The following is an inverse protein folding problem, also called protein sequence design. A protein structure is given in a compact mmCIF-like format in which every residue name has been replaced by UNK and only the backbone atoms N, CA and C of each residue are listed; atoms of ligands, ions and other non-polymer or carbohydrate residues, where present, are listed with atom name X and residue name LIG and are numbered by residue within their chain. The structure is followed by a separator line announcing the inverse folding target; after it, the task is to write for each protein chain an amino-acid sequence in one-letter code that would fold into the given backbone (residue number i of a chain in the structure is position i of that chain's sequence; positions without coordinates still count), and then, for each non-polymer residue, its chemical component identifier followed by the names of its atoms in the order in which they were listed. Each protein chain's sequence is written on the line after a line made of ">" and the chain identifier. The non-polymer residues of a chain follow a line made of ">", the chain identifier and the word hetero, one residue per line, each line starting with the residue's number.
data_IF_778918776778
#
_entry.id   IF_778918776778
#
_cell.length_a   1.000
_cell.length_b   1.000
_cell.length_c   1.000
_cell.angle_alpha   90.00
_cell.angle_beta   90.00
_cell.angle_gamma   90.00
#
_symmetry.space_group_name_H-M   'P 1'
#
loop_
_entity.id
_entity.type
_entity.pdbx_description
1 polymer ?
#
# COMPACT_ATOMS: atom_id res chain seq x y z
N UNK A 1 -1.16 37.85 22.14
CA UNK A 1 -2.81 38.23 21.18
C UNK A 1 -3.54 37.94 21.45
N UNK A 2 -4.63 38.91 21.69
CA UNK A 2 -5.81 38.60 22.79
C UNK A 2 -6.24 37.47 22.04
N UNK A 3 -7.37 36.49 22.36
CA UNK A 3 -8.45 35.42 21.41
C UNK A 3 -9.94 36.74 21.22
N UNK A 4 -9.71 36.78 19.86
CA UNK A 4 -11.12 37.19 18.85
C UNK A 4 -11.52 36.52 17.88
N UNK A 5 -12.53 36.63 17.24
CA UNK A 5 -13.33 35.24 16.06
C UNK A 5 -12.10 35.59 14.79
N UNK A 6 -12.07 37.60 14.97
CA UNK A 6 -11.06 37.87 13.65
C UNK A 6 -9.35 36.90 13.33
N UNK A 7 -9.43 37.26 14.86
CA UNK A 7 -7.53 36.37 14.97
C UNK A 7 -7.31 35.58 14.65
N UNK A 8 -8.68 34.63 15.73
CA UNK A 8 -8.62 32.96 14.60
C UNK A 8 -8.70 32.62 12.99
N UNK A 9 -10.21 33.38 12.75
CA UNK A 9 -10.05 33.36 10.98
C UNK A 9 -8.83 33.67 10.37
N UNK A 10 -7.97 34.90 11.00
CA UNK A 10 -7.41 35.59 10.27
C UNK A 10 -5.46 34.38 10.43
N UNK A 11 -5.71 33.56 11.19
CA UNK A 11 -5.14 32.63 11.39
C UNK A 11 -5.11 31.50 10.67
N UNK A 12 -6.31 30.94 10.78
CA UNK A 12 -6.36 30.14 9.30
C UNK A 12 -6.48 30.32 7.72
N UNK A 13 -6.66 31.38 7.68
CA UNK A 13 -6.72 32.05 6.32
C UNK A 13 -5.20 32.18 6.04
N UNK A 14 -4.08 32.41 7.13
CA UNK A 14 -3.00 32.29 6.98
C UNK A 14 -2.24 30.79 6.73
N UNK A 15 -3.03 29.75 7.08
CA UNK A 15 -2.54 28.72 7.24
C UNK A 15 -1.77 28.01 5.89
N UNK A 16 -0.91 27.62 6.24
CA UNK A 16 -0.20 26.65 4.65
C UNK A 16 0.01 24.98 5.23
N UNK A 17 0.79 24.43 3.93
CA UNK A 17 0.95 22.92 4.33
C UNK A 17 2.26 22.70 4.95
N UNK A 18 3.09 23.76 5.46
CA UNK A 18 4.30 23.79 6.38
C UNK A 18 3.99 23.69 7.20
N UNK A 19 4.77 22.59 8.07
CA UNK A 19 4.85 21.93 9.16
C UNK A 19 4.83 23.05 10.23
N UNK A 20 5.69 23.79 9.76
CA UNK A 20 6.10 25.37 11.28
C UNK A 20 4.64 26.16 10.89
N UNK A 21 3.83 26.42 10.02
CA UNK A 21 2.75 27.05 9.69
C UNK A 21 1.90 26.52 10.33
N UNK A 22 1.75 24.94 10.59
CA UNK A 22 0.86 24.06 11.33
C UNK A 22 0.89 23.97 12.40
N UNK A 23 2.35 23.99 13.12
CA UNK A 23 2.54 23.83 14.62
C UNK A 23 2.59 24.73 15.12
N UNK A 24 3.07 26.17 14.44
CA UNK A 24 2.92 27.25 15.32
C UNK A 24 1.60 27.93 15.46
N UNK A 25 0.36 27.74 14.54
CA UNK A 25 -0.93 28.24 14.33
C UNK A 25 -1.72 26.77 15.56
N UNK A 26 -1.48 25.88 15.64
CA UNK A 26 -1.82 24.76 16.81
C UNK A 26 -1.42 25.08 18.33
N UNK A 27 -0.08 25.44 18.17
CA UNK A 27 0.40 25.86 19.86
C UNK A 27 -0.54 27.29 19.96
N UNK A 28 -0.80 28.27 19.24
CA UNK A 28 -1.49 29.74 19.86
C UNK A 28 -3.01 29.19 19.72
N UNK A 29 -3.74 28.48 19.09
CA UNK A 29 -5.09 27.65 19.63
C UNK A 29 -4.92 27.16 20.80
N UNK A 30 -3.78 25.77 21.32
CA UNK A 30 -3.88 25.25 22.26
C UNK A 30 -3.59 26.27 23.43
N UNK A 31 -2.94 27.66 23.43
CA UNK A 31 -3.21 28.54 24.01
C UNK A 31 -4.35 28.41 24.80
N UNK A 32 -5.75 28.95 23.95
CA UNK A 32 -6.43 29.79 24.00
C UNK A 32 -7.64 28.52 24.36
N UNK A 33 -7.19 27.35 24.62
CA UNK A 33 -8.11 26.01 24.96
C UNK A 33 -9.67 26.00 25.88
N UNK A 34 -9.72 27.69 26.15
CA UNK A 34 -11.25 27.66 27.37
C UNK A 34 -11.98 28.22 26.28
N UNK A 35 -11.64 28.51 24.78
CA UNK A 35 -12.61 28.82 23.40
C UNK A 35 -12.40 27.43 22.39
N UNK A 36 -11.99 26.38 23.32
CA UNK A 36 -11.84 25.52 22.00
C UNK A 36 -13.23 25.37 21.19
N UNK A 37 -14.76 24.88 21.63
CA UNK A 37 -15.69 24.75 21.27
C UNK A 37 -15.98 25.70 20.01
N UNK A 38 -15.80 27.28 20.21
CA UNK A 38 -15.86 28.50 19.49
C UNK A 38 -14.70 28.33 18.03
N UNK A 39 -13.64 28.17 18.88
CA UNK A 39 -12.62 27.69 17.88
C UNK A 39 -13.11 26.59 16.85
N UNK A 40 -13.40 25.70 17.20
CA UNK A 40 -13.81 24.52 16.28
C UNK A 40 -14.84 24.62 15.20
N UNK A 41 -15.38 25.74 16.03
CA UNK A 41 -16.72 25.92 15.16
C UNK A 41 -16.24 27.22 14.09
N UNK A 42 -15.34 27.97 14.38
CA UNK A 42 -15.06 29.07 13.32
C UNK A 42 -14.16 28.22 12.24
N UNK A 43 -13.34 26.78 12.48
CA UNK A 43 -12.73 26.23 11.91
C UNK A 43 -13.59 25.15 10.91
N UNK A 44 -14.48 24.98 11.33
CA UNK A 44 -15.54 24.15 10.57
C UNK A 44 -15.94 25.03 9.96
N UNK A 45 -16.22 26.54 9.83
CA UNK A 45 -16.91 26.92 8.98
C UNK A 45 -16.14 27.52 8.04
N UNK A 46 -14.67 27.90 8.20
CA UNK A 46 -13.81 28.06 7.22
C UNK A 46 -13.44 26.69 5.99
N UNK A 47 -13.15 25.52 7.16
CA UNK A 47 -13.71 24.42 6.26
C UNK A 47 -14.58 24.55 4.73
N UNK A 48 -15.57 24.30 5.44
CA UNK A 48 -16.68 24.57 4.01
C UNK A 48 -16.12 25.62 3.11
N UNK A 49 -15.98 26.63 3.59
CA UNK A 49 -15.65 27.78 2.48
C UNK A 49 -14.31 27.72 1.43
N UNK A 50 -13.74 26.95 2.57
CA UNK A 50 -12.52 26.53 1.49
C UNK A 50 -12.20 25.47 0.14
N UNK A 51 -11.64 25.30 -0.54
CA UNK A 51 -11.23 24.84 -1.93
C UNK A 51 -10.71 23.55 -1.28
N UNK A 52 -10.79 22.27 -2.10
CA UNK A 52 -10.53 21.01 -1.78
C UNK A 52 -8.73 20.71 -1.31
N UNK A 53 -7.90 21.31 -1.73
CA UNK A 53 -6.53 21.30 -1.84
C UNK A 53 -6.14 22.09 -0.20
N UNK A 54 -6.75 23.07 -0.21
CA UNK A 54 -6.55 23.66 1.29
C UNK A 54 -7.33 23.08 2.61
N UNK A 55 -8.17 22.34 2.28
CA UNK A 55 -8.75 21.42 3.41
C UNK A 55 -8.16 20.11 4.20
N UNK A 56 -7.29 20.14 3.19
CA UNK A 56 -6.37 19.19 4.29
C UNK A 56 -5.52 19.81 4.83
N UNK A 57 -5.00 20.81 4.26
CA UNK A 57 -4.04 21.85 6.06
C UNK A 57 -5.26 21.63 6.81
N UNK A 58 -6.45 22.05 6.94
CA UNK A 58 -7.15 22.40 8.05
C UNK A 58 -7.03 20.93 8.60
N UNK A 59 -7.51 20.01 7.75
CA UNK A 59 -7.51 18.30 8.47
C UNK A 59 -6.18 18.27 9.33
N UNK A 60 -4.78 18.25 8.69
CA UNK A 60 -3.75 18.36 9.88
C UNK A 60 -3.51 19.36 10.69
N UNK A 61 -4.09 20.31 10.81
CA UNK A 61 -3.99 21.54 12.17
C UNK A 61 -5.11 20.48 13.09
N UNK A 62 -6.03 20.51 12.73
CA UNK A 62 -7.14 20.00 13.58
C UNK A 62 -6.16 18.28 14.22
N UNK A 63 -5.64 17.40 13.36
CA UNK A 63 -4.49 16.56 13.67
C UNK A 63 -3.16 17.00 14.82
N UNK A 64 -3.07 17.89 14.74
CA UNK A 64 -2.07 18.84 15.28
C UNK A 64 -2.33 18.85 16.51
N UNK A 65 -3.74 19.22 16.70
CA UNK A 65 -4.35 20.01 17.80
C UNK A 65 -4.78 18.77 18.78
N UNK A 66 -5.33 18.33 18.16
CA UNK A 66 -5.94 16.92 19.14
C UNK A 66 -4.85 15.93 19.37
N UNK A 67 -3.78 15.71 18.50
CA UNK A 67 -3.00 15.16 19.59
C UNK A 67 -2.19 15.55 20.69
N UNK A 68 -1.92 17.05 20.24
CA UNK A 68 -1.35 17.77 21.38
C UNK A 68 -1.69 17.99 22.64
N UNK A 69 -3.30 18.06 22.26
CA UNK A 69 -4.41 18.63 23.71
C UNK A 69 -4.21 16.69 24.27
N UNK A 70 -4.56 15.87 23.63
CA UNK A 70 -4.54 14.18 23.94
C UNK A 70 -2.88 14.15 24.96
N UNK A 71 -1.82 14.61 24.50
CA UNK A 71 -0.43 14.70 25.22
C UNK A 71 -0.33 14.93 26.19
N UNK A 72 -0.85 16.46 26.30
CA UNK A 72 -0.90 17.04 27.42
C UNK A 72 -2.23 16.61 28.47
N UNK A 73 -2.68 15.53 28.57
CA UNK A 73 -3.99 15.12 29.31
C UNK A 73 -5.21 16.33 28.93
N UNK A 74 -5.28 17.34 28.11
CA UNK A 74 -6.13 17.87 27.76
C UNK A 74 -7.67 17.46 27.01
N UNK A 75 -8.43 17.32 27.69
CA UNK A 75 -9.48 17.00 26.72
C UNK A 75 -10.31 17.74 26.00
N UNK A 76 -10.26 19.11 25.97
CA UNK A 76 -11.26 20.22 25.80
C UNK A 76 -11.41 20.41 24.18
N UNK A 77 -10.27 19.89 23.45
CA UNK A 77 -10.34 19.89 21.74
C UNK A 77 -11.03 18.63 21.39
N UNK A 78 -10.86 17.52 21.80
CA UNK A 78 -10.50 16.33 21.80
C UNK A 78 -12.48 16.13 21.74
N UNK A 79 -13.20 16.45 22.79
CA UNK A 79 -14.68 16.75 23.19
C UNK A 79 -15.33 17.87 22.38
N UNK A 80 -14.64 18.97 21.61
CA UNK A 80 -15.04 19.61 20.95
C UNK A 80 -15.10 19.39 19.70
N UNK A 81 -14.10 18.80 18.86
CA UNK A 81 -13.66 17.99 17.55
C UNK A 81 -14.50 16.74 17.08
N UNK A 82 -14.80 16.40 18.20
CA UNK A 82 -15.28 14.71 18.33
C UNK A 82 -17.04 14.72 17.39
N UNK A 83 -17.79 15.61 17.51
CA UNK A 83 -19.32 15.56 17.01
C UNK A 83 -19.04 16.01 15.69
N UNK A 84 -17.73 17.10 15.29
CA UNK A 84 -17.20 17.33 13.76
C UNK A 84 -16.56 16.69 13.16
N UNK A 85 -15.50 15.85 13.24
CA UNK A 85 -14.60 15.59 12.78
C UNK A 85 -14.96 14.41 11.56
N UNK A 86 -15.73 13.67 11.80
CA UNK A 86 -16.18 12.41 10.71
C UNK A 86 -16.64 13.55 9.41
N UNK A 87 -17.78 14.68 10.27
CA UNK A 87 -18.08 15.45 8.45
C UNK A 87 -17.32 16.20 8.24
N UNK A 88 -16.52 16.64 8.80
CA UNK A 88 -15.12 17.41 8.58
C UNK A 88 -14.19 16.78 7.42
N UNK A 89 -14.48 15.40 8.03
CA UNK A 89 -13.29 14.25 6.90
C UNK A 89 -13.93 13.71 6.06
N UNK A 90 -15.24 13.94 5.78
CA UNK A 90 -16.04 13.24 4.76
C UNK A 90 -16.15 14.41 3.81
N UNK A 91 -16.33 15.83 4.08
CA UNK A 91 -16.15 16.89 3.31
C UNK A 91 -14.34 17.38 2.73
N UNK A 92 -13.78 17.23 3.23
CA UNK A 92 -12.20 17.22 2.78
C UNK A 92 -12.09 15.94 2.08
N UNK A 93 -12.54 14.79 2.11
CA UNK A 93 -11.90 13.60 1.06
C UNK A 93 -13.23 13.49 0.02
N UNK A 94 -14.42 14.42 -0.20
CA UNK A 94 -15.19 14.63 -1.28
C UNK A 94 -14.63 15.62 -2.39
N UNK A 95 -14.69 15.02 -3.31
CA UNK A 95 -13.98 15.93 -4.07
C UNK A 95 -12.51 16.28 -4.56
N UNK A 96 -11.68 15.01 -3.70
CA UNK A 96 -10.43 15.16 -3.52
C UNK A 96 -9.61 14.78 -4.33
N UNK A 97 -8.93 15.06 -4.96
CA UNK A 97 -8.01 14.08 -5.93
C UNK A 97 -7.07 12.69 -4.95
N UNK A 98 -6.95 11.51 -5.39
CA UNK A 98 -6.58 9.97 -4.97
C UNK A 98 -5.13 10.64 -4.32
N UNK A 99 -4.17 11.03 -4.22
CA UNK A 99 -3.28 11.61 -3.80
C UNK A 99 -3.86 12.29 -1.99
N UNK A 100 -4.76 13.11 -2.07
CA UNK A 100 -5.13 13.89 -0.91
C UNK A 100 -5.82 12.92 -0.18
N UNK A 101 -6.63 12.12 -0.49
CA UNK A 101 -7.98 11.41 -0.19
C UNK A 101 -6.89 10.27 0.66
N UNK A 102 -5.72 9.36 -0.06
CA UNK A 102 -4.74 8.94 0.61
C UNK A 102 -3.92 9.76 2.13
N UNK A 103 -3.29 10.53 1.83
CA UNK A 103 -3.21 11.40 2.71
C UNK A 103 -4.09 12.01 4.15
N UNK A 104 -5.30 11.50 3.87
CA UNK A 104 -6.75 11.91 4.62
C UNK A 104 -6.72 10.51 5.28
N UNK A 105 -6.75 9.64 4.72
CA UNK A 105 -6.70 7.93 5.29
C UNK A 105 -6.02 8.14 6.15
N UNK A 106 -4.12 8.33 5.93
CA UNK A 106 -3.42 8.45 6.79
C UNK A 106 -3.83 9.00 7.64
N UNK A 107 -3.99 10.08 8.36
CA UNK A 107 -4.60 10.88 9.26
C UNK A 107 -5.61 9.96 10.51
N UNK A 108 -6.49 9.09 9.66
CA UNK A 108 -7.35 8.77 10.19
C UNK A 108 -6.82 7.61 11.11
N UNK A 109 -5.54 6.77 10.31
CA UNK A 109 -5.23 5.85 10.92
C UNK A 109 -4.29 5.97 11.95
N UNK A 110 -3.68 7.00 11.60
CA UNK A 110 -2.86 7.89 13.02
C UNK A 110 -4.03 7.72 14.46
N UNK A 111 -5.08 8.56 14.13
CA UNK A 111 -6.04 8.89 14.82
C UNK A 111 -6.51 7.54 15.82
N UNK A 112 -6.06 6.29 14.94
CA UNK A 112 -6.76 5.31 15.56
C UNK A 112 -5.53 4.46 16.52
N UNK A 113 -4.19 4.12 15.61
CA UNK A 113 -2.97 3.59 16.35
C UNK A 113 -3.22 4.57 17.52
N UNK A 114 -2.99 5.87 17.81
CA UNK A 114 -2.78 6.95 18.65
C UNK A 114 -4.60 6.88 19.62
N UNK A 115 -5.47 6.17 19.24
CA UNK A 115 -6.47 6.12 19.93
C UNK A 115 -7.23 7.60 20.29
N UNK A 116 -6.91 8.83 19.71
CA UNK A 116 -7.20 10.36 20.03
C UNK A 116 -8.33 10.32 19.98
N UNK A 117 -9.38 9.81 19.26
CA UNK A 117 -11.35 9.60 19.51
C UNK A 117 -11.61 8.78 20.15
N UNK A 118 -12.82 8.54 20.20
CA UNK A 118 -13.38 6.60 20.74
C UNK A 118 -14.00 6.15 19.84
N UNK A 119 -14.04 5.32 20.00
CA UNK A 119 -14.19 3.77 18.65
C UNK A 119 -15.42 4.39 17.87
N UNK A 120 -16.68 5.08 18.58
CA UNK A 120 -17.89 5.45 18.17
C UNK A 120 -17.33 6.44 16.78
N UNK A 121 -16.62 7.17 17.22
CA UNK A 121 -16.20 8.35 16.49
C UNK A 121 -15.34 7.87 15.44
N UNK A 122 -14.20 6.93 15.83
CA UNK A 122 -13.42 6.24 14.15
C UNK A 122 -14.36 5.17 13.28
N UNK A 123 -15.80 5.15 13.98
CA UNK A 123 -16.15 3.73 12.96
C UNK A 123 -16.83 4.60 11.97
N UNK A 124 -17.80 6.21 12.49
CA UNK A 124 -18.23 6.85 12.51
C UNK A 124 -17.69 7.86 10.93
N UNK A 125 -16.22 7.82 10.89
CA UNK A 125 -15.34 8.19 10.04
C UNK A 125 -15.27 7.35 9.19
N UNK A 126 -14.91 6.04 9.01
CA UNK A 126 -15.01 4.86 8.22
C UNK A 126 -16.05 5.05 7.21
N UNK A 127 -17.51 4.54 8.31
CA UNK A 127 -18.59 4.47 7.32
C UNK A 127 -18.95 5.63 6.41
N UNK A 128 -18.77 7.00 7.04
CA UNK A 128 -18.67 7.98 5.91
C UNK A 128 -17.77 7.58 4.90
N UNK A 129 -16.14 7.48 5.04
CA UNK A 129 -15.26 7.12 4.01
C UNK A 129 -15.30 6.14 2.63
N UNK A 130 -16.28 5.17 3.43
CA UNK A 130 -16.68 3.86 2.76
C UNK A 130 -17.97 4.38 1.75
N UNK A 131 -19.07 5.25 2.22
CA UNK A 131 -19.94 6.10 1.61
C UNK A 131 -19.42 6.77 0.42
N UNK A 132 -18.70 7.17 0.52
CA UNK A 132 -18.14 8.29 -0.53
C UNK A 132 -17.08 7.60 -1.43
N UNK A 133 -16.71 6.56 -1.49
CA UNK A 133 -16.09 5.31 -2.01
C UNK A 133 -16.82 4.94 -2.53
N UNK A 134 -18.09 4.47 -2.46
CA UNK A 134 -19.28 3.44 -2.64
C UNK A 134 -20.07 4.57 -4.00
N UNK A 135 -20.21 5.80 -3.43
CA UNK A 135 -20.71 7.11 -4.59
C UNK A 135 -19.91 7.28 -5.91
N UNK A 136 -18.68 6.69 -5.77
CA UNK A 136 -17.75 6.82 -6.92
C UNK A 136 -17.46 5.89 -7.03
N UNK A 137 -17.93 5.04 -6.77
CA UNK A 137 -17.85 3.87 -7.84
C UNK A 137 -19.04 3.41 -7.68
N UNK A 138 -19.69 3.73 -8.48
CA UNK A 138 -21.72 4.02 -8.68
C UNK A 138 -21.59 2.92 -9.69
N UNK A 139 -21.96 1.29 -9.06
CA UNK A 139 -21.72 0.15 -9.69
C UNK A 139 -20.89 -0.92 -8.40
N UNK A 140 -21.89 -1.71 -7.37
CA UNK A 140 -21.02 -2.73 -6.78
C UNK A 140 -20.62 -2.70 -5.46
N UNK A 141 -22.28 -3.20 -4.44
CA UNK A 141 -22.09 -2.87 -3.02
C UNK A 141 -22.70 -3.61 -2.96
N UNK A 142 -22.91 -5.31 -2.67
CA UNK A 142 -23.13 -6.15 -1.46
C UNK A 142 -22.14 -6.72 -1.25
N UNK A 143 -22.36 -6.63 0.40
CA UNK A 143 -21.97 -7.53 1.23
C UNK A 143 -20.49 -8.35 1.53
N UNK A 144 -19.05 -7.77 1.69
CA UNK A 144 -18.19 -8.30 1.93
C UNK A 144 -17.32 -8.20 3.21
N UNK A 145 -17.35 -8.96 4.50
CA UNK A 145 -17.13 -9.61 5.30
C UNK A 145 -15.26 -9.80 4.63
N UNK A 146 -14.98 -8.97 4.83
CA UNK A 146 -12.97 -8.95 4.89
C UNK A 146 -12.29 -7.80 5.24
N UNK A 147 -11.32 -8.13 6.31
CA UNK A 147 -10.00 -7.85 6.24
C UNK A 147 -9.58 -6.50 5.73
N UNK A 148 -9.46 -5.89 6.97
CA UNK A 148 -8.26 -4.53 6.06
C UNK A 148 -6.77 -4.67 5.57
N UNK A 149 -6.98 -3.81 4.54
CA UNK A 149 -5.91 -3.14 3.92
C UNK A 149 -6.17 -2.62 2.31
N UNK A 150 -5.40 -1.74 2.38
CA UNK A 150 -5.53 -0.63 1.19
C UNK A 150 -5.61 -0.49 -0.02
N UNK A 151 -6.67 -0.07 -1.35
CA UNK A 151 -7.22 -0.61 -2.20
C UNK A 151 -5.86 -1.09 -3.02
N UNK A 152 -4.78 -1.71 -3.52
CA UNK A 152 -3.94 -2.11 -4.17
C UNK A 152 -5.35 -2.53 -5.93
N UNK A 153 -5.14 -1.63 -6.62
CA UNK A 153 -5.54 -1.84 -8.17
C UNK A 153 -5.36 -3.09 -8.75
N UNK A 154 -6.38 -4.39 -8.59
CA UNK A 154 -6.38 -5.45 -8.94
C UNK A 154 -5.23 -5.70 -10.11
N UNK A 155 -4.12 -6.19 -9.76
CA UNK A 155 -3.69 -6.82 -10.46
C UNK A 155 -3.75 -7.15 -11.83
N UNK A 156 -3.54 -6.68 -12.92
CA UNK A 156 -4.05 -6.95 -14.19
C UNK A 156 -3.74 -8.57 -14.78
N UNK A 157 -2.81 -9.37 -14.25
CA UNK A 157 -2.96 -10.63 -14.04
C UNK A 157 -4.23 -11.11 -13.51
N UNK A 158 -4.79 -10.66 -12.48
CA UNK A 158 -6.01 -11.67 -11.87
C UNK A 158 -7.21 -10.36 -12.31
N UNK A 159 -7.23 -9.27 -13.25
CA UNK A 159 -7.86 -9.25 -14.26
C UNK A 159 -9.39 -10.19 -14.96
N UNK A 160 -8.56 -11.18 -15.56
CA UNK A 160 -9.68 -12.63 -15.98
C UNK A 160 -10.40 -13.21 -15.40
N UNK A 161 -9.39 -13.39 -13.87
CA UNK A 161 -10.10 -13.98 -13.14
C UNK A 161 -11.59 -14.06 -11.95
N UNK A 162 -11.53 -12.08 -11.74
CA UNK A 162 -12.37 -11.53 -11.17
C UNK A 162 -13.33 -11.09 -12.89
N UNK A 163 -13.36 -11.27 -14.20
CA UNK A 163 -14.52 -11.90 -14.86
C UNK A 163 -15.49 -12.67 -14.96
N UNK A 164 -14.44 -14.23 -14.42
CA UNK A 164 -15.07 -14.97 -14.51
C UNK A 164 -15.76 -15.56 -13.13
N UNK A 165 -15.11 -15.02 -12.27
CA UNK A 165 -15.89 -15.07 -10.96
C UNK A 165 -17.18 -14.33 -11.12
N UNK A 166 -16.73 -13.01 -11.47
CA UNK A 166 -18.62 -12.33 -11.79
C UNK A 166 -19.54 -12.99 -12.61
N UNK A 167 -19.26 -13.50 -13.67
CA UNK A 167 -19.87 -14.65 -14.30
C UNK A 167 -20.63 -15.66 -13.67
N UNK A 168 -19.66 -16.39 -12.73
CA UNK A 168 -20.08 -17.48 -11.73
C UNK A 168 -21.34 -17.07 -10.61
N UNK A 169 -21.02 -15.56 -10.17
CA UNK A 169 -21.37 -14.76 -8.88
C UNK A 169 -23.04 -14.61 -9.48
N UNK A 170 -23.17 -14.14 -10.92
CA UNK A 170 -24.23 -13.70 -11.56
C UNK A 170 -25.64 -15.23 -12.25
N UNK A 171 -24.58 -16.37 -12.73
CA UNK A 171 -24.95 -17.43 -13.04
C UNK A 171 -25.48 -18.06 -11.86
N UNK A 172 -25.03 -18.34 -10.31
CA UNK A 172 -25.28 -18.74 -9.55
C UNK A 172 -26.75 -18.42 -8.92
N UNK A 173 -26.77 -17.14 -8.72
CA UNK A 173 -28.18 -16.03 -8.17
C UNK A 173 -29.13 -16.50 -9.42
N UNK A 174 -28.77 -16.53 -10.50
CA UNK A 174 -29.97 -17.15 -11.59
C UNK A 174 -31.10 -18.67 -11.23
N UNK A 175 -29.41 -19.61 -11.04
CA UNK A 175 -29.78 -20.72 -10.48
C UNK A 175 -30.57 -20.88 -9.44
N UNK A 176 -30.30 -20.56 -8.21
CA UNK A 176 -30.93 -20.73 -6.89
C UNK A 176 -32.32 -19.96 -7.08
N UNK A 177 -33.04 -19.21 -7.63
CA UNK A 177 -34.41 -18.68 -7.84
C UNK A 177 -34.78 -19.19 -8.94
N UNK A 178 -34.65 -19.79 -9.85
CA UNK A 178 -34.80 -20.57 -11.09
C UNK A 178 -35.39 -21.97 -10.17
N UNK A 179 -34.41 -22.68 -9.66
CA UNK A 179 -34.28 -24.21 -8.91
C UNK A 179 -35.30 -24.05 -7.67
N UNK A 180 -35.51 -23.11 -6.90
CA UNK A 180 -36.78 -22.89 -5.55
C UNK A 180 -37.78 -23.00 -6.49
N UNK A 181 -37.80 -22.27 -7.76
CA UNK A 181 -38.96 -21.82 -7.85
C UNK A 181 -39.65 -23.54 -8.66
N UNK A 182 -38.78 -23.72 -9.54
CA UNK A 182 -39.07 -25.19 -10.23
C UNK A 182 -39.47 -26.43 -9.27
N UNK A 183 -38.52 -26.40 -8.01
CA UNK A 183 -39.17 -27.44 -7.26
C UNK A 183 -40.13 -27.12 -6.18
N UNK A 184 -40.35 -26.06 -5.73
CA UNK A 184 -41.68 -26.10 -4.92
C UNK A 184 -42.81 -26.24 -6.07
N UNK A 185 -43.16 -25.18 -7.38
CA UNK A 185 -44.26 -25.99 -8.07
C UNK A 185 -44.30 -27.47 -8.27
N UNK A 186 -42.85 -28.33 -8.64
CA UNK A 186 -43.27 -29.66 -8.80
C UNK A 186 -43.62 -30.22 -7.82
N UNK A 187 -43.13 -29.94 -6.36
CA UNK A 187 -43.84 -30.36 -4.80
C UNK A 187 -44.91 -30.12 -4.93
N UNK A 188 -45.55 -29.13 -5.03
CA UNK A 188 -46.93 -28.61 -4.92
C UNK A 188 -47.74 -29.61 -6.07
N UNK A 189 -47.31 -29.58 -7.33
CA UNK A 189 -48.24 -30.18 -8.63
C UNK A 189 -48.19 -32.14 -7.72
N UNK A 190 -47.22 -32.24 -7.50
CA UNK A 190 -46.33 -33.97 -7.54
C UNK A 190 -47.11 -34.24 -6.39
N UNK A 191 -47.68 -33.79 -5.19
CA UNK A 191 -47.90 -34.37 -3.83
C UNK A 191 -49.16 -34.74 -3.79
N UNK A 192 -49.00 -36.34 -3.19
CA UNK A 192 -50.10 -37.16 -3.66
C UNK A 192 -51.39 -37.17 -2.72
N UNK A 193 -51.12 -35.91 -1.13
CA UNK A 193 -51.83 -35.89 -0.36
C UNK A 193 -52.90 -35.04 -0.74
N UNK A 194 -53.02 -33.99 -1.94
CA UNK A 194 -53.56 -33.01 -2.89
C UNK A 194 -54.29 -33.14 -3.59
N UNK A 195 -55.74 -33.05 -3.38
CA UNK A 195 -56.61 -33.84 -4.66
C UNK A 195 -56.39 -32.76 -5.87
N UNK A 196 -56.75 -34.00 -7.01
CA UNK A 196 -56.24 -32.71 -8.16
C UNK A 196 -57.24 -31.97 -8.92
N UNK A 197 -56.34 -30.49 -8.95
CA UNK A 197 -57.37 -29.66 -9.52
C UNK A 197 -58.46 -30.15 -10.74
N UNK A 198 -59.29 -29.25 -11.03
CA UNK A 198 -60.01 -29.22 -12.45
C UNK A 198 -59.34 -29.53 -13.54
N UNK A 199 -59.38 -30.40 -14.81
CA UNK A 199 -58.63 -30.77 -15.81
C UNK A 199 -58.40 -30.03 -16.69
N UNK A 200 -58.47 -29.07 -16.99
CA UNK A 200 -58.21 -27.74 -17.69
C UNK A 200 -57.07 -26.67 -16.71
N UNK A 201 -57.50 -26.41 -15.71
CA UNK A 201 -56.13 -25.90 -14.28
C UNK A 201 -55.02 -26.86 -14.04
N UNK A 202 -55.36 -28.43 -14.32
CA UNK A 202 -54.23 -28.93 -14.24
C UNK A 202 -53.12 -29.15 -15.28
N UNK A 203 -53.82 -29.13 -16.66
CA UNK A 203 -53.32 -29.28 -17.88
C UNK A 203 -52.68 -28.01 -18.05
N UNK A 204 -52.96 -26.49 -17.37
CA UNK A 204 -52.55 -25.10 -17.48
C UNK A 204 -51.14 -24.94 -16.47
N UNK A 205 -51.39 -25.59 -15.12
CA UNK A 205 -50.33 -25.13 -14.38
C UNK A 205 -49.21 -26.72 -14.77
N UNK A 206 -49.13 -27.51 -15.13
CA UNK A 206 -48.20 -28.64 -15.57
C UNK A 206 -47.49 -27.78 -17.26
N UNK A 207 -48.08 -27.00 -17.90
CA UNK A 207 -47.76 -26.26 -18.94
C UNK A 207 -46.98 -25.21 -18.31
N UNK A 208 -47.40 -24.42 -16.94
CA UNK A 208 -46.64 -23.62 -16.14
C UNK A 208 -44.91 -24.47 -15.68
N UNK A 209 -45.34 -25.67 -15.06
CA UNK A 209 -44.15 -26.00 -14.38
C UNK A 209 -42.88 -26.63 -15.09
N UNK A 210 -43.89 -27.06 -16.64
CA UNK A 210 -42.57 -27.42 -18.14
C UNK A 210 -41.44 -26.40 -18.15
N UNK A 211 -42.71 -25.43 -18.18
CA UNK A 211 -41.46 -23.86 -18.72
C UNK A 211 -40.70 -23.53 -17.39
N UNK A 212 -41.27 -23.68 -16.73
CA UNK A 212 -40.05 -23.41 -15.20
C UNK A 212 -39.13 -24.45 -14.92
N UNK A 213 -39.63 -25.67 -15.44
CA UNK A 213 -38.37 -26.48 -15.54
C UNK A 213 -36.97 -26.33 -16.58
N UNK A 214 -37.79 -26.09 -17.78
CA UNK A 214 -37.07 -25.40 -18.73
C UNK A 214 -36.31 -24.41 -18.38
N UNK A 215 -36.59 -23.21 -17.46
CA UNK A 215 -35.96 -22.41 -17.09
C UNK A 215 -34.86 -22.57 -16.54
N UNK A 216 -35.16 -23.88 -15.37
CA UNK A 216 -33.75 -24.11 -14.06
C UNK A 216 -32.89 -24.97 -15.21
N UNK A 217 -33.04 -25.53 -16.03
CA UNK A 217 -32.63 -26.35 -16.74
C UNK A 217 -31.27 -25.71 -17.84
N UNK A 218 -31.63 -24.32 -18.24
CA UNK A 218 -31.18 -23.65 -18.39
C UNK A 218 -30.02 -22.61 -17.64
N UNK A 219 -30.79 -22.46 -16.21
CA UNK A 219 -29.87 -21.63 -15.41
C UNK A 219 -28.90 -22.43 -15.12
N UNK A 220 -28.69 -23.84 -14.63
CA UNK A 220 -28.17 -24.66 -14.68
C UNK A 220 -26.88 -25.41 -15.15
N UNK A 221 -27.11 -25.06 -16.78
CA UNK A 221 -26.35 -25.21 -17.87
C UNK A 221 -25.76 -24.28 -17.77
N UNK A 222 -25.69 -22.73 -17.55
CA UNK A 222 -24.82 -21.63 -17.61
C UNK A 222 -23.95 -21.75 -16.58
N UNK A 223 -24.65 -22.07 -15.36
CA UNK A 223 -23.48 -22.23 -14.36
C UNK A 223 -22.43 -23.18 -13.91
N UNK A 224 -22.76 -24.64 -14.66
CA UNK A 224 -21.61 -25.20 -15.48
C UNK A 224 -20.74 -24.48 -16.24
N UNK A 225 -21.40 -23.88 -17.25
CA UNK A 225 -20.07 -23.23 -18.20
C UNK A 225 -19.93 -22.60 -17.80
N UNK A 226 -19.76 -21.52 -17.21
CA UNK A 226 -19.26 -20.13 -16.16
C UNK A 226 -18.25 -20.73 -15.40
N UNK A 227 -18.91 -21.94 -14.57
CA UNK A 227 -17.70 -22.55 -13.57
C UNK A 227 -16.19 -23.38 -14.84
N UNK A 228 -16.89 -23.90 -15.41
CA UNK A 228 -15.88 -24.47 -16.09
C UNK A 228 -14.65 -23.44 -16.96
N UNK A 229 -15.45 -21.99 -17.28
CA UNK A 229 -14.54 -21.11 -17.75
C UNK A 229 -13.64 -20.57 -16.57
N UNK A 230 -14.15 -20.42 -15.34
CA UNK A 230 -13.82 -19.83 -14.11
C UNK A 230 -12.24 -20.72 -13.81
N UNK A 231 -12.45 -22.58 -13.61
CA UNK A 231 -11.08 -23.06 -13.84
C UNK A 231 -10.15 -22.86 -14.88
N UNK A 232 -11.17 -22.85 -16.60
CA UNK A 232 -9.55 -22.83 -16.80
C UNK A 232 -9.11 -21.45 -16.62
N UNK A 233 -9.32 -20.52 -16.54
CA UNK A 233 -8.72 -19.25 -16.12
C UNK A 233 -8.10 -19.46 -14.56
N UNK A 234 -8.13 -20.34 -13.80
CA UNK A 234 -7.33 -20.55 -12.09
C UNK A 234 -6.28 -21.63 -12.78
N UNK A 235 -6.46 -22.99 -13.72
CA UNK A 235 -5.22 -23.41 -14.18
C UNK A 235 -4.38 -22.72 -14.61
N UNK A 236 -4.57 -21.83 -15.94
CA UNK A 236 -4.20 -21.06 -16.69
C UNK A 236 -2.99 -19.97 -15.83
N UNK A 237 -3.53 -19.44 -15.09
CA UNK A 237 -2.75 -18.88 -13.92
C UNK A 237 -1.71 -19.77 -13.62
N UNK A 238 -2.31 -20.32 -12.55
CA UNK A 238 -1.47 -21.29 -11.81
C UNK A 238 -0.19 -21.70 -13.00
N UNK A 239 -0.87 -22.44 -14.02
CA UNK A 239 0.90 -23.08 -14.99
C UNK A 239 2.08 -22.04 -15.53
N UNK A 240 1.30 -20.74 -15.32
CA UNK A 240 1.91 -19.72 -15.72
C UNK A 240 3.09 -19.76 -14.39
N UNK A 241 2.15 -19.41 -13.38
CA UNK A 241 3.33 -19.49 -11.62
C UNK A 241 4.18 -20.49 -11.87
N UNK A 242 3.69 -21.38 -12.41
CA UNK A 242 4.51 -22.62 -11.73
C UNK A 242 5.55 -22.79 -12.97
N UNK A 243 5.14 -21.88 -14.21
CA UNK A 243 6.42 -21.54 -15.30
C UNK A 243 7.81 -20.86 -14.77
N UNK A 244 7.14 -19.69 -14.33
CA UNK A 244 7.87 -18.73 -13.93
C UNK A 244 8.97 -19.19 -12.21
N UNK A 245 8.24 -20.08 -11.79
CA UNK A 245 8.92 -20.53 -10.69
C UNK A 245 10.24 -21.44 -10.99
N UNK A 246 10.11 -22.52 -12.17
CA UNK A 246 11.14 -23.48 -12.64
C UNK A 246 12.39 -22.37 -13.39
N UNK A 247 11.73 -21.48 -13.98
CA UNK A 247 12.91 -20.35 -14.38
C UNK A 247 13.54 -19.85 -13.50
N UNK A 248 12.73 -19.04 -12.54
CA UNK A 248 13.44 -18.81 -11.35
C UNK A 248 14.55 -19.47 -10.76
N UNK A 249 14.76 -20.87 -10.39
CA UNK A 249 14.60 -21.84 -10.03
C UNK A 249 15.97 -22.30 -11.08
N UNK A 250 15.80 -22.22 -12.09
CA UNK A 250 16.92 -22.54 -13.04
C UNK A 250 18.11 -21.07 -13.44
N UNK A 251 17.40 -20.16 -12.90
CA UNK A 251 18.41 -19.10 -12.90
C UNK A 251 19.51 -19.11 -11.50
N UNK A 252 18.93 -19.59 -10.47
CA UNK A 252 19.28 -19.81 -9.65
C UNK A 252 20.16 -20.90 -8.95
N UNK A 253 20.25 -21.78 -9.96
CA UNK A 253 21.25 -23.13 -9.54
C UNK A 253 21.96 -22.29 -10.48
N UNK A 254 22.25 -21.52 -11.81
CA UNK A 254 22.56 -21.23 -12.74
C UNK A 254 24.23 -20.51 -12.01
N UNK A 255 23.47 -19.04 -11.31
CA UNK A 255 24.34 -18.76 -10.38
C UNK A 255 24.70 -19.25 -9.31
N UNK A 256 24.46 -19.78 -8.57
CA UNK A 256 25.21 -20.39 -7.50
C UNK A 256 26.38 -21.48 -8.45
N UNK A 257 26.45 -22.09 -9.42
CA UNK A 257 27.91 -22.54 -10.18
C UNK A 257 28.82 -21.49 -10.56
N UNK A 258 28.01 -20.31 -11.45
CA UNK A 258 29.05 -19.54 -11.52
C UNK A 258 29.82 -18.60 -10.07
N UNK A 259 29.02 -18.27 -9.18
CA UNK A 259 29.44 -18.19 -7.86
C UNK A 259 30.81 -19.10 -7.42
N UNK A 260 30.79 -20.23 -7.05
CA UNK A 260 31.16 -21.42 -7.27
C UNK A 260 32.86 -21.35 -7.91
N UNK A 261 32.74 -20.84 -9.51
CA UNK A 261 33.87 -20.85 -10.50
C UNK A 261 34.34 -19.80 -10.40
N UNK A 262 33.87 -19.14 -9.37
CA UNK A 262 34.29 -17.19 -9.13
C UNK A 262 35.21 -17.50 -8.30
N UNK A 263 34.70 -18.33 -7.06
CA UNK A 263 35.43 -17.88 -6.10
C UNK A 263 36.65 -19.41 -5.97
N UNK A 264 36.64 -20.04 -6.99
CA UNK A 264 37.71 -21.06 -7.43
C UNK A 264 38.64 -20.30 -7.94
N UNK A 265 38.43 -19.73 -8.98
CA UNK A 265 39.16 -18.96 -9.77
C UNK A 265 39.68 -18.08 -8.43
N UNK A 266 39.16 -17.57 -7.78
CA UNK A 266 40.11 -16.33 -6.60
C UNK A 266 41.07 -16.95 -5.49
N UNK A 267 40.32 -17.91 -5.28
CA UNK A 267 41.22 -19.28 -4.38
C UNK A 267 42.24 -19.50 -5.08
N UNK A 268 42.54 -19.84 -6.15
CA UNK A 268 44.05 -20.09 -7.46
C UNK A 268 44.62 -18.75 -7.14
N UNK A 269 44.12 -17.84 -7.19
CA UNK A 269 44.94 -16.37 -7.44
C UNK A 269 45.56 -16.46 -6.32
N UNK A 270 44.99 -16.37 -5.01
CA UNK A 270 44.97 -16.28 -3.85
C UNK A 270 46.42 -17.09 -2.97
N UNK A 271 46.06 -18.16 -3.90
CA UNK A 271 47.73 -19.12 -3.64
C UNK A 271 48.54 -19.01 -4.20
N UNK A 272 48.31 -18.18 -5.71
CA UNK A 272 49.49 -18.15 -6.14
C UNK A 272 50.44 -17.28 -5.91
N UNK A 273 49.59 -15.82 -5.52
CA UNK A 273 49.99 -14.44 -4.60
C UNK A 273 50.72 -14.90 -3.52
N UNK A 274 50.31 -16.07 -2.85
CA UNK A 274 50.71 -16.57 -1.35
C UNK A 274 52.49 -17.73 -1.88
N UNK A 275 51.78 -18.58 -2.63
CA UNK A 275 53.24 -19.50 -3.13
C UNK A 275 54.39 -19.11 -3.42
N UNK A 276 54.03 -17.30 -3.86
CA UNK A 276 55.42 -16.54 -4.61
C UNK A 276 55.69 -16.96 -5.99
N UNK A 277 55.36 -16.00 -6.55
CA UNK A 277 55.28 -16.21 -7.88
C UNK A 277 56.53 -17.01 -8.81
N UNK A 278 56.97 -18.65 -9.37
CA UNK A 278 58.05 -18.97 -9.61
C UNK A 278 58.23 -17.54 -10.53
N UNK A 279 59.54 -17.45 -10.28
CA UNK A 279 60.32 -16.66 -11.48
C UNK A 279 60.33 -17.41 -12.57
N UNK A 280 60.20 -17.21 -13.96
CA UNK A 280 60.29 -17.34 -15.23
C UNK A 280 61.56 -18.69 -15.17
N UNK A 281 61.44 -19.85 -15.29
CA UNK A 281 62.16 -20.74 -15.18
C UNK A 281 62.05 -21.67 -16.66
N UNK A 282 62.10 -21.72 -17.87
CA UNK A 282 62.99 -21.94 -19.02
C UNK A 282 63.25 -23.28 -18.56
N UNK A 283 62.42 -23.64 -19.83
CA UNK A 283 63.08 -25.22 -20.78
C UNK A 283 62.14 -26.00 -21.76
N UNK A 284 62.51 -26.67 -22.99
CA UNK A 284 63.42 -26.19 -23.98
C UNK A 284 62.88 -26.62 -25.06
N UNK A 285 63.56 -26.16 -26.31
CA UNK A 285 62.99 -26.88 -27.61
C UNK A 285 64.89 -26.94 -28.60
N UNK A 286 65.11 -27.94 -28.70
CA UNK A 286 66.03 -28.70 -30.04
C UNK A 286 65.58 -29.04 -31.14
N UNK A 287 66.72 -28.20 -31.94
CA UNK A 287 66.30 -28.75 -33.56
C UNK A 287 65.40 -28.21 -33.99
N UNK A 288 65.45 -27.39 -35.46
CA UNK A 288 66.58 -27.46 -36.64
C UNK A 288 66.71 -26.08 -37.02
N UNK A 289 68.17 -26.06 -38.10
CA UNK A 289 68.40 -24.85 -38.48
C UNK A 289 67.89 -24.22 -39.97
N UNK A 290 67.39 -22.93 -40.11
CA UNK A 290 68.65 -22.45 -41.04
C UNK A 290 67.52 -21.33 -41.50
N UNK A 291 68.66 -19.96 -40.90
CA UNK A 291 69.59 -19.02 -41.68
C UNK A 291 68.22 -17.93 -43.24
N UNK A 292 68.77 -17.04 -43.25
CA UNK A 292 69.51 -15.79 -42.44
C UNK A 292 69.04 -14.22 -42.02
N UNK A 293 70.08 -13.36 -40.96
CA UNK A 293 70.09 -12.48 -41.28
C UNK A 293 69.25 -11.14 -41.60
N UNK A 294 69.48 -9.80 -40.83
CA UNK A 294 71.08 -9.61 -40.18
C UNK A 294 70.44 -8.28 -39.15
N UNK A 295 71.46 -8.47 -37.89
CA UNK A 295 71.80 -7.48 -37.37
C UNK A 295 71.58 -6.47 -37.49
N UNK A 296 71.80 -5.37 -36.08
CA UNK A 296 72.32 -5.12 -35.40
C UNK A 296 72.07 -4.34 -34.04
N UNK A 297 72.42 -4.47 -32.94
CA UNK A 297 71.86 -3.89 -31.49
C UNK A 297 72.28 -2.64 -31.58
N UNK A 298 71.34 -2.11 -30.23
CA UNK A 298 71.95 -1.74 -29.09
C UNK A 298 70.86 -1.08 -27.93
N UNK A 299 71.17 -1.53 -26.24
CA UNK A 299 70.14 -1.37 -25.62
C UNK A 299 69.61 0.03 -25.09
N UNK A 300 68.53 -0.05 -24.31
CA UNK A 300 67.98 0.00 -22.99
C UNK A 300 67.66 1.94 -23.32
N UNK A 301 66.71 2.58 -23.13
CA UNK A 301 65.61 2.71 -22.12
C UNK A 301 64.50 2.80 -22.36
N UNK A 302 63.48 2.71 -21.41
CA UNK A 302 62.39 3.29 -20.78
C UNK A 302 61.23 3.42 -21.39
N UNK A 303 59.97 3.00 -21.35
CA UNK A 303 58.58 3.34 -21.96
C UNK A 303 58.25 4.84 -20.94
N UNK A 304 57.80 5.57 -21.45
CA UNK A 304 56.97 6.89 -20.93
C UNK A 304 55.42 6.34 -21.16
N UNK A 305 54.44 6.58 -19.51
CA UNK A 305 53.04 6.77 -19.98
C UNK A 305 52.27 7.27 -20.79
N UNK A 306 51.62 6.90 -21.79
CA UNK A 306 50.43 7.76 -22.69
C UNK A 306 49.18 7.76 -21.98
N UNK A 307 48.39 9.07 -21.91
CA UNK A 307 46.90 8.82 -21.31
C UNK A 307 46.24 9.40 -22.82
N UNK A 308 45.22 8.53 -22.61
CA UNK A 308 44.15 8.46 -23.93
C UNK A 308 43.50 9.56 -23.79
N UNK A 309 43.32 10.90 -24.62
CA UNK A 309 42.14 11.75 -24.85
C UNK A 309 41.42 10.94 -25.86
N UNK A 310 40.01 11.07 -25.92
CA UNK A 310 38.66 10.58 -26.74
C UNK A 310 38.88 11.60 -28.23
N UNK A 311 38.55 10.45 -29.08
CA UNK A 311 38.72 11.33 -30.33
C UNK A 311 36.93 12.24 -30.97
N UNK A 312 37.45 13.18 -31.53
CA UNK A 312 36.52 13.89 -32.22
C UNK A 312 35.85 13.52 -33.52
N UNK A 313 34.60 14.25 -33.33
CA UNK A 313 33.44 13.59 -34.34
C UNK A 313 33.70 15.14 -35.33
N UNK A 314 33.54 14.41 -36.81
CA UNK A 314 33.08 15.00 -37.59
C UNK A 314 32.08 15.98 -38.37
N UNK A 315 31.81 17.11 -38.40
CA UNK A 315 30.79 17.94 -38.86
C UNK A 315 30.74 17.74 -41.05
N UNK A 316 29.40 18.35 -41.09
CA UNK A 316 29.21 18.42 -42.93
C UNK A 316 27.88 18.77 -42.16
N UNK A 317 27.75 19.86 -43.16
CA UNK A 317 26.45 21.14 -43.36
C UNK A 317 25.52 20.36 -44.22
N UNK A 318 24.49 20.62 -44.15
CA UNK A 318 23.81 21.50 -45.46
C UNK A 318 22.20 21.84 -45.27
N UNK A 319 22.16 23.53 -44.64
CA UNK A 319 20.90 23.95 -45.79
C UNK A 319 19.79 24.13 -45.26
N UNK A 320 19.49 25.48 -44.97
CA UNK A 320 18.10 26.47 -45.12
C UNK A 320 17.30 27.07 -44.25
N UNK A 321 17.45 28.36 -44.18
CA UNK A 321 16.65 29.43 -43.89
C UNK A 321 15.27 29.67 -42.96
N UNK A 322 15.31 30.68 -41.88
CA UNK A 322 15.27 31.88 -42.12
C UNK A 322 14.96 32.54 -40.65
N UNK A 323 15.67 33.58 -39.98
CA UNK A 323 15.45 34.28 -39.07
C UNK A 323 13.84 35.58 -39.14
N UNK A 324 13.67 36.50 -38.60
CA UNK A 324 14.24 37.42 -37.25
C UNK A 324 13.48 37.19 -36.34
N UNK A 325 13.89 37.82 -35.01
CA UNK A 325 14.55 39.02 -34.57
C UNK A 325 14.41 39.53 -32.72
N UNK A 326 15.52 39.76 -31.74
CA UNK A 326 15.70 40.95 -30.94
C UNK A 326 15.74 40.29 -29.67
N UNK A 327 16.29 40.39 -28.68
CA UNK A 327 17.29 41.49 -28.23
C UNK A 327 17.63 40.95 -26.66
N UNK A 328 19.09 41.56 -26.76
CA UNK A 328 19.92 41.91 -25.31
C UNK A 328 19.99 40.70 -24.03
N UNK A 329 21.36 40.60 -23.88
CA UNK A 329 21.98 39.69 -22.60
C UNK A 329 21.80 40.96 -21.69
N UNK A 330 22.36 40.26 -20.39
CA UNK A 330 23.48 38.80 -19.98
C UNK A 330 23.03 38.27 -18.39
N UNK A 331 23.36 37.56 -18.41
CA UNK A 331 24.21 36.66 -17.23
C UNK A 331 23.75 36.78 -15.93
N UNK A 332 23.31 35.68 -15.33
CA UNK A 332 24.29 34.02 -14.48
C UNK A 332 23.04 33.53 -13.99
N UNK A 333 24.21 31.98 -13.81
CA UNK A 333 23.52 31.11 -12.79
C UNK A 333 23.09 29.57 -13.34
N UNK A 334 24.45 29.26 -14.19
CA UNK A 334 24.09 27.38 -14.26
C UNK A 334 22.64 26.57 -14.11
N UNK A 335 23.16 25.42 -14.63
CA UNK A 335 22.56 24.11 -14.83
C UNK A 335 21.24 23.97 -14.54
N UNK A 336 21.19 22.74 -15.97
CA UNK A 336 19.72 22.09 -16.20
C UNK A 336 20.39 20.43 -15.64
N UNK A 337 19.74 19.96 -14.84
CA UNK A 337 20.10 18.54 -15.02
C UNK A 337 19.67 17.22 -15.92
N UNK A 338 20.56 16.66 -16.15
CA UNK A 338 19.96 15.05 -17.09
C UNK A 338 20.17 13.75 -15.83
N UNK A 339 18.93 12.89 -16.37
CA UNK A 339 18.83 12.13 -15.21
C UNK A 339 19.96 10.84 -14.92
N UNK A 340 19.32 10.36 -13.49
CA UNK A 340 20.03 9.05 -13.25
C UNK A 340 19.28 8.78 -12.04
N UNK A 341 18.76 7.31 -11.67
CA UNK A 341 18.08 6.81 -10.77
C UNK A 341 18.55 6.78 -9.05
N UNK A 342 17.38 7.08 -8.24
CA UNK A 342 18.30 8.16 -6.62
C UNK A 342 17.58 5.83 -6.07
N UNK A 343 18.57 5.48 -5.95
CA UNK A 343 18.13 3.77 -5.27
C UNK A 343 18.99 3.48 -4.63
N UNK A 344 20.24 3.74 -4.58
CA UNK A 344 21.41 2.97 -3.38
C UNK A 344 22.03 4.06 -2.37
N UNK A 345 21.95 5.54 -2.56
CA UNK A 345 22.33 6.33 -1.73
C UNK A 345 21.76 6.25 -0.13
N UNK A 346 20.47 5.78 -0.16
CA UNK A 346 19.53 6.08 0.90
C UNK A 346 19.92 4.72 1.86
N UNK A 347 20.55 3.65 1.45
CA UNK A 347 21.52 2.78 2.64
C UNK A 347 22.40 2.94 2.99
N UNK A 348 23.10 3.61 2.62
CA UNK A 348 24.11 4.25 3.18
C UNK A 348 24.66 5.25 4.30
N UNK A 349 23.02 6.31 4.52
CA UNK A 349 22.95 7.28 5.29
C UNK A 349 22.18 6.87 6.58
N UNK A 350 21.34 5.70 6.29
CA UNK A 350 21.03 4.87 7.85
C UNK A 350 21.45 4.24 8.76
N UNK A 351 22.96 3.65 8.36
CA UNK A 351 23.92 2.76 8.88
C UNK A 351 24.66 3.88 10.07
N UNK A 352 24.90 5.64 9.43
CA UNK A 352 25.87 5.98 10.46
C UNK A 352 25.58 6.72 11.44
N UNK A 353 23.83 6.29 11.86
CA UNK A 353 23.32 7.19 13.19
C UNK A 353 23.07 6.01 14.25
N UNK A 354 23.62 5.02 14.41
CA UNK A 354 23.97 4.38 15.73
C UNK A 354 24.96 4.67 16.71
N UNK A 355 24.70 6.05 17.38
CA UNK A 355 25.72 6.09 18.26
C UNK A 355 25.15 5.32 19.82
N UNK A 356 26.46 4.68 20.12
CA UNK A 356 26.31 3.89 21.53
C UNK A 356 25.79 4.91 22.91
N UNK A 357 24.68 4.38 23.33
CA UNK A 357 24.74 4.80 24.91
C UNK A 357 25.01 3.76 25.71
N UNK A 358 25.97 4.89 26.60
CA UNK A 358 26.71 3.84 27.63
C UNK A 358 25.56 3.31 29.01
N UNK A 359 26.25 2.10 29.32
CA UNK A 359 25.71 1.34 30.43
C UNK A 359 26.11 1.57 31.53
N UNK A 360 25.02 1.95 32.48
CA UNK A 360 24.98 2.29 33.63
C UNK A 360 24.66 1.15 34.76
N UNK A 361 25.12 0.95 35.78
CA UNK A 361 25.10 -0.70 36.43
C UNK A 361 23.92 -0.68 37.51
N UNK A 362 23.54 -1.72 37.80
CA UNK A 362 22.58 -1.95 38.63
C UNK A 362 22.78 -1.18 39.83
N UNK A 363 21.39 -1.41 40.30
CA UNK A 363 20.84 -1.09 41.89
C UNK A 363 20.05 -1.62 42.07
N UNK A 364 20.02 -2.80 42.66
CA UNK A 364 19.06 -3.70 43.58
C UNK A 364 17.82 -3.04 44.58
N UNK A 365 16.43 -3.32 43.84
CA UNK A 365 15.56 -2.96 45.09
C UNK A 365 15.22 -3.73 45.82
N UNK A 366 14.87 -3.98 46.66
CA UNK A 366 14.19 -4.75 47.97
C UNK A 366 13.19 -4.33 47.70
N UNK A 367 12.01 -5.84 48.09
CA UNK A 367 10.93 -5.74 48.22
C UNK A 367 10.65 -5.66 49.77
N UNK A 368 9.44 -4.85 49.81
CA UNK A 368 9.21 -4.79 51.27
C UNK A 368 7.85 -5.07 51.26
N UNK A 369 7.51 -6.26 51.90
CA UNK A 369 6.09 -6.33 52.46
C UNK A 369 5.48 -4.96 53.47
N UNK A 370 4.40 -5.06 52.96
CA UNK A 370 3.38 -4.41 53.47
C UNK A 370 2.69 -3.59 52.84
N UNK A 371 1.88 -3.69 51.75
CA UNK A 371 0.29 -2.64 51.76
C UNK A 371 -0.85 -3.43 51.11
N UNK A 372 -2.01 -2.85 52.00
CA UNK A 372 -3.21 -3.22 51.94
C UNK A 372 -3.65 -3.88 50.96
N UNK A 373 -4.28 -5.03 50.80
CA UNK A 373 -5.14 -5.46 49.50
C UNK A 373 -6.93 -5.34 49.54
N UNK A 374 -7.06 -4.50 48.72
CA UNK A 374 -9.29 -4.45 49.61
C UNK A 374 -9.83 -5.63 49.08
N UNK A 375 -9.85 -5.76 50.06
CA UNK A 375 -11.14 -6.86 49.54
C UNK A 375 -12.77 -6.65 48.86
N UNK A 376 -12.08 -6.60 47.72
CA UNK A 376 -13.66 -6.66 46.55
C UNK A 376 -14.17 -8.38 46.50
N UNK A 377 -15.43 -8.57 47.60
CA UNK A 377 -16.15 -9.39 47.88
C UNK A 377 -16.65 -9.72 46.29
N UNK A 378 -16.57 -11.55 46.31
CA UNK A 378 -16.85 -12.18 45.19
C UNK A 378 -18.84 -12.14 45.02
N UNK A 379 -19.28 -11.67 44.53
CA UNK A 379 -20.94 -11.82 44.55
C UNK A 379 -21.29 -13.18 44.74
N UNK A 380 -22.23 -13.30 45.48
CA UNK A 380 -22.32 -15.04 45.65
C UNK A 380 -23.33 -15.61 44.52
N UNK A 381 -23.61 -14.75 43.43
CA UNK A 381 -24.07 -15.34 42.32
C UNK A 381 -23.39 -15.95 41.28
N UNK A 382 -21.82 -15.63 41.52
CA UNK A 382 -21.32 -16.01 40.93
C UNK A 382 -20.03 -17.38 41.11
N UNK A 383 -20.31 -17.45 42.23
CA UNK A 383 -19.63 -19.18 42.87
C UNK A 383 -21.16 -19.95 42.74
N UNK A 384 -22.04 -19.93 42.20
CA UNK A 384 -23.65 -20.68 42.57
C UNK A 384 -23.10 -20.85 41.28
N UNK A 385 -22.99 -20.25 40.28
CA UNK A 385 -22.80 -20.58 38.30
C UNK A 385 -21.88 -21.83 38.45
N UNK A 386 -20.40 -21.73 38.71
CA UNK A 386 -19.18 -22.95 38.75
C UNK A 386 -19.35 -24.23 39.47
N UNK A 387 -20.71 -23.76 40.20
CA UNK A 387 -20.85 -25.28 40.75
C UNK A 387 -21.74 -26.21 39.71
N UNK A 388 -23.30 -25.64 39.04
CA UNK A 388 -23.15 -26.20 38.44
C UNK A 388 -23.05 -26.39 36.84
N UNK A 389 -21.65 -26.13 36.49
CA UNK A 389 -20.88 -26.30 35.49
C UNK A 389 -20.42 -27.63 35.53
N UNK A 390 -20.22 -28.08 36.67
CA UNK A 390 -18.91 -29.62 37.19
C UNK A 390 -20.00 -30.46 37.73
N UNK A 391 -21.29 -30.82 37.33
CA UNK A 391 -22.33 -31.75 37.35
C UNK A 391 -23.52 -32.02 36.00
N UNK A 392 -22.30 -32.01 34.61
CA UNK A 392 -22.98 -33.11 33.67
C UNK A 392 -22.07 -33.64 33.19
#
# INVERSE_FOLDING_TARGET
>A
MAYNEDAVLSKLSALTETHESIATTAQWIMFHRRHAAQTVHLWLTKLKDLPSPKRLNMIYLANEVTQQSKARNKDDFLQAFSPFIADATALSYKGASSDIQNKLRRVVDVWRERKIFPIEVQDAIDSRLRELDSARSGGTMFGSTSLSSPAAAVPPELAPLVTSQQAVSKSAQALKTSLTTANSDYSKLMDPAHAPPQAPVYAARLNGLLKNLANAEGAVTECIKTREELISALEKMLSSNRQALEAEQSQLRDLGTRKTAVEEKKQAIELSIIGGLPHNTQEPATGEERAPSSSDGHGIARPQVEALTPPHVQDHDDFYDHRPSEQQQPQNGHTHPTGSAPGIEMLSALASQYESVPTREAKKRKIDETADIPDVGIDADVAEMIQKESTI
#
